data_IF_278999435573
#
_entry.id   IF_278999435573
#
_cell.length_a   1.000
_cell.length_b   1.000
_cell.length_c   1.000
_cell.angle_alpha   90.00
_cell.angle_beta   90.00
_cell.angle_gamma   90.00
#
_symmetry.space_group_name_H-M   'P 1'
#
loop_
_entity.id
_entity.type
_entity.pdbx_description
1 polymer ?
#
# COMPACT_ATOMS: atom_id res chain seq x y z
N UNK A 1 -28.77 -13.34 25.31
CA UNK A 1 -28.34 -14.02 24.70
C UNK A 1 -27.36 -13.00 24.17
N UNK A 2 -26.05 -13.33 24.05
CA UNK A 2 -24.71 -12.50 24.00
C UNK A 2 -23.97 -12.66 22.72
N UNK A 3 -24.49 -11.63 21.07
CA UNK A 3 -24.31 -12.12 20.03
C UNK A 3 -23.79 -10.60 19.49
N UNK A 4 -23.32 -10.08 20.49
CA UNK A 4 -22.22 -8.45 19.68
C UNK A 4 -20.84 -9.43 19.00
N UNK A 5 -20.96 -9.55 17.74
CA UNK A 5 -19.62 -10.43 17.14
C UNK A 5 -18.62 -9.33 17.45
N UNK A 6 -17.28 -9.76 17.72
CA UNK A 6 -16.15 -9.08 18.09
C UNK A 6 -15.61 -7.59 16.96
N UNK A 7 -16.19 -6.60 17.22
CA UNK A 7 -16.64 -5.78 16.14
C UNK A 7 -14.74 -5.22 15.80
N UNK A 8 -13.80 -6.23 15.31
CA UNK A 8 -12.48 -5.59 14.85
C UNK A 8 -12.28 -5.97 13.86
N UNK A 9 -11.56 -5.44 12.82
CA UNK A 9 -11.25 -6.04 11.13
C UNK A 9 -9.56 -5.54 11.30
N UNK A 10 -8.86 -6.68 11.10
CA UNK A 10 -7.54 -6.59 10.82
C UNK A 10 -6.90 -6.96 9.74
N UNK A 11 -6.23 -7.00 9.03
CA UNK A 11 -5.45 -7.28 8.08
C UNK A 11 -3.38 -6.99 7.96
N UNK A 12 -3.25 -8.20 7.61
CA UNK A 12 -1.60 -8.12 7.13
C UNK A 12 -1.51 -7.94 5.45
N UNK A 13 -0.61 -6.65 5.77
CA UNK A 13 -0.54 -6.23 4.45
C UNK A 13 1.04 -6.41 4.47
N UNK A 14 1.53 -6.99 3.04
CA UNK A 14 2.96 -6.68 2.49
C UNK A 14 3.46 -5.39 1.79
N UNK A 15 4.17 -5.12 2.33
CA UNK A 15 4.70 -3.73 1.69
C UNK A 15 5.54 -3.98 0.46
N UNK A 16 4.91 -3.12 -0.83
CA UNK A 16 5.48 -3.33 -2.14
C UNK A 16 6.94 -2.28 -2.63
N UNK A 17 7.86 -2.70 -2.71
CA UNK A 17 8.30 -1.73 -3.42
C UNK A 17 8.49 -1.16 -5.28
N UNK A 18 8.39 -0.33 -5.24
CA UNK A 18 8.52 -0.18 -7.01
C UNK A 18 10.08 0.15 -7.35
N UNK A 19 10.30 0.58 -6.51
CA UNK A 19 11.87 1.44 -6.81
C UNK A 19 13.00 0.42 -6.80
N UNK A 20 14.38 0.32 -7.31
CA UNK A 20 14.82 0.08 -7.18
C UNK A 20 16.72 0.87 -7.51
N UNK A 21 17.48 0.70 -5.82
CA UNK A 21 18.54 1.04 -5.50
C UNK A 21 18.79 1.12 -3.75
N UNK A 22 20.01 1.99 -3.63
CA UNK A 22 20.36 1.78 -2.65
C UNK A 22 19.73 2.64 -1.92
N UNK A 23 18.78 2.50 -0.82
CA UNK A 23 18.46 2.95 0.34
C UNK A 23 18.73 4.05 1.03
N UNK A 24 18.45 5.80 1.34
CA UNK A 24 19.38 6.41 1.92
C UNK A 24 18.36 6.94 2.69
N UNK A 25 16.98 6.43 3.23
CA UNK A 25 15.76 6.86 3.79
C UNK A 25 14.59 5.83 3.80
N UNK A 26 13.79 5.81 5.05
CA UNK A 26 13.06 5.09 5.34
C UNK A 26 11.59 5.70 5.84
N UNK A 27 11.52 6.77 5.36
CA UNK A 27 10.52 7.65 5.29
C UNK A 27 8.98 7.15 5.38
N UNK A 28 8.35 6.34 4.81
CA UNK A 28 7.58 5.74 4.69
C UNK A 28 7.44 4.31 5.93
N UNK A 29 8.22 3.89 6.15
CA UNK A 29 7.86 2.90 7.49
C UNK A 29 7.51 3.83 8.53
N UNK A 30 7.99 5.40 9.13
CA UNK A 30 7.52 6.23 10.14
C UNK A 30 6.21 6.31 9.41
N UNK A 31 5.75 6.52 8.46
CA UNK A 31 4.29 6.98 7.81
C UNK A 31 3.50 5.79 8.77
N UNK A 32 3.60 4.78 8.35
CA UNK A 32 3.06 3.75 8.30
C UNK A 32 3.17 3.42 9.94
N UNK A 33 4.03 3.43 11.01
CA UNK A 33 3.90 3.73 12.60
C UNK A 33 3.05 4.84 12.64
N UNK A 34 2.57 5.48 11.77
CA UNK A 34 1.69 6.52 12.34
C UNK A 34 0.43 6.57 11.78
N UNK A 35 0.08 5.43 11.34
CA UNK A 35 -1.24 5.10 11.04
C UNK A 35 -1.91 4.48 12.52
N UNK A 36 -3.55 4.98 12.11
CA UNK A 36 -4.49 4.91 12.90
C UNK A 36 -4.62 3.51 13.40
N UNK A 37 -4.59 2.54 12.68
CA UNK A 37 -5.00 1.25 12.62
C UNK A 37 -3.50 0.21 12.56
N UNK A 38 -2.55 1.03 12.64
CA UNK A 38 -0.78 0.31 12.84
C UNK A 38 -0.86 -0.59 14.82
N UNK A 39 0.11 -1.97 14.20
CA UNK A 39 -0.07 -2.77 15.43
C UNK A 39 1.70 -3.26 15.96
N UNK A 40 1.68 -3.27 14.14
CA UNK A 40 3.55 -3.57 14.24
C UNK A 40 3.96 -3.99 12.90
N UNK A 41 5.21 -3.13 12.80
CA UNK A 41 5.83 -3.45 11.22
C UNK A 41 6.96 -4.03 11.36
N UNK A 42 7.39 -5.19 10.56
CA UNK A 42 8.46 -6.51 10.36
C UNK A 42 8.89 -5.51 9.11
N UNK A 43 10.12 -4.91 9.50
CA UNK A 43 10.85 -4.05 8.65
C UNK A 43 12.14 -5.55 7.90
N UNK A 44 12.78 -5.38 6.79
CA UNK A 44 13.35 -5.90 6.06
C UNK A 44 14.32 -5.29 5.41
N UNK A 45 14.22 -4.27 5.47
CA UNK A 45 15.19 -3.00 4.26
C UNK A 45 15.58 -1.78 5.64
N UNK A 46 16.85 -1.42 5.65
CA UNK A 46 17.46 -0.15 6.34
C UNK A 46 18.44 0.35 5.53
N UNK A 47 18.71 1.72 5.58
CA UNK A 47 19.50 2.51 5.29
C UNK A 47 20.42 1.69 5.16
N UNK A 48 21.55 1.70 3.59
CA UNK A 48 22.53 1.34 3.38
C UNK A 48 22.19 -0.07 2.61
N UNK A 49 21.00 -0.40 2.66
CA UNK A 49 20.42 -1.67 1.73
C UNK A 49 20.31 -1.17 0.55
N UNK A 50 20.18 -2.69 0.11
CA UNK A 50 20.08 -2.35 -1.85
C UNK A 50 18.54 -2.78 -1.96
N UNK A 51 17.88 -2.23 -2.15
CA UNK A 51 16.03 -2.11 -2.26
C UNK A 51 16.11 -2.74 -3.81
N UNK A 52 15.51 -3.70 -4.23
CA UNK A 52 14.81 -3.84 -5.33
C UNK A 52 13.81 -3.97 -5.31
N UNK A 53 12.52 -4.07 -6.68
CA UNK A 53 11.41 -3.90 -7.14
C UNK A 53 10.76 -5.22 -6.57
N UNK A 54 9.63 -5.54 -5.98
CA UNK A 54 9.30 -6.49 -5.15
C UNK A 54 8.55 -7.28 -6.28
N UNK A 55 9.19 -8.67 -6.54
CA UNK A 55 8.21 -9.53 -7.61
C UNK A 55 7.94 -11.36 -7.36
N UNK A 56 8.39 -11.33 -5.72
CA UNK A 56 8.06 -12.18 -5.11
C UNK A 56 8.04 -12.20 -3.36
N UNK A 57 7.66 -13.15 -2.90
CA UNK A 57 7.53 -12.86 -1.33
C UNK A 57 8.75 -12.67 -0.73
N UNK A 58 9.96 -13.01 -1.32
CA UNK A 58 11.88 -12.59 -0.96
C UNK A 58 11.85 -11.42 -1.06
N UNK A 59 11.01 -10.63 -1.82
CA UNK A 59 11.85 -9.15 -2.22
C UNK A 59 10.75 -8.30 -1.60
N UNK A 60 9.94 -8.52 -0.87
CA UNK A 60 8.68 -7.81 0.07
C UNK A 60 9.78 -6.99 0.99
N UNK A 61 9.27 -5.45 1.37
CA UNK A 61 10.45 -4.54 1.81
C UNK A 61 9.73 -4.91 3.44
N UNK A 62 8.58 -5.11 3.72
CA UNK A 62 8.15 -5.36 5.27
C UNK A 62 6.85 -5.84 5.07
N UNK A 63 6.68 -6.05 6.66
CA UNK A 63 5.31 -6.68 6.85
C UNK A 63 4.21 -5.96 7.90
N UNK A 64 3.32 -5.24 7.66
CA UNK A 64 2.64 -4.28 8.42
C UNK A 64 1.37 -4.74 8.82
N UNK A 65 1.07 -5.63 10.35
CA UNK A 65 0.17 -6.06 11.49
C UNK A 65 -1.23 -4.40 11.34
N UNK A 66 -2.19 -4.34 10.61
CA UNK A 66 -3.15 -3.14 11.13
C UNK A 66 -3.95 -3.70 11.50
N UNK A 67 -4.38 -3.59 12.70
CA UNK A 67 -5.82 -4.04 13.23
C UNK A 67 -6.72 -2.76 14.08
N UNK A 68 -8.13 -2.39 13.66
CA UNK A 68 -9.11 -1.09 13.68
C UNK A 68 -10.64 -1.75 13.99
N UNK A 69 -10.91 -1.09 15.43
CA UNK A 69 -12.55 -1.53 15.56
C UNK A 69 -13.23 -1.19 14.27
N UNK A 70 -13.23 0.18 13.59
CA UNK A 70 -13.80 0.85 12.79
C UNK A 70 -13.22 0.30 11.34
N UNK A 71 -13.55 -0.51 10.33
CA UNK A 71 -13.61 -1.05 9.41
C UNK A 71 -12.79 0.17 8.02
N UNK A 72 -13.86 0.90 8.13
CA UNK A 72 -13.64 2.39 7.65
C UNK A 72 -11.99 2.92 7.45
N UNK A 73 -12.39 2.79 8.68
CA UNK A 73 -10.57 3.44 9.41
C UNK A 73 -9.34 2.28 8.61
N UNK A 74 -9.69 1.33 8.73
CA UNK A 74 -8.99 0.34 8.19
C UNK A 74 -8.31 0.41 6.61
N UNK A 75 -9.78 0.48 6.17
CA UNK A 75 -9.64 0.72 4.56
C UNK A 75 -8.48 1.76 4.19
N UNK A 76 -9.11 2.78 5.16
CA UNK A 76 -7.97 3.95 4.51
C UNK A 76 -6.60 3.87 4.61
N UNK A 77 -6.48 3.30 5.58
CA UNK A 77 -4.91 3.44 6.19
C UNK A 77 -4.23 2.07 5.14
N UNK A 78 -4.88 1.06 5.03
CA UNK A 78 -4.38 0.26 3.80
C UNK A 78 -4.05 1.45 2.65
N UNK A 79 -5.65 2.10 2.34
CA UNK A 79 -5.41 2.53 0.61
C UNK A 79 -3.90 4.01 0.79
N UNK A 80 -3.42 4.20 1.76
CA UNK A 80 -2.80 5.08 1.78
C UNK A 80 -1.02 4.53 1.91
N UNK A 81 -1.17 2.94 2.77
CA UNK A 81 -0.13 2.85 2.11
C UNK A 81 0.16 2.27 0.80
N UNK A 82 -0.68 1.98 -0.50
CA UNK A 82 -0.72 1.71 -1.32
C UNK A 82 -0.33 2.81 -1.87
N UNK A 83 -1.04 3.62 -1.63
CA UNK A 83 -0.61 5.06 -2.51
C UNK A 83 0.94 5.61 -2.27
N UNK A 84 1.44 5.17 -0.61
CA UNK A 84 3.15 5.88 -1.04
C UNK A 84 3.71 4.51 -1.81
N UNK A 85 3.16 3.17 -1.77
CA UNK A 85 4.20 2.51 -2.82
C UNK A 85 4.09 2.76 -4.13
N UNK A 86 2.77 3.31 -4.68
CA UNK A 86 2.86 3.84 -6.19
C UNK A 86 3.26 4.51 -6.15
N UNK A 87 3.61 5.87 -5.27
CA UNK A 87 4.57 7.11 -5.37
C UNK A 87 5.63 7.05 -4.91
N UNK A 88 6.23 5.79 -4.92
CA UNK A 88 7.59 5.84 -4.39
C UNK A 88 7.82 6.38 -2.93
N UNK A 89 6.90 6.68 -2.09
CA UNK A 89 7.50 7.22 -1.27
C UNK A 89 8.00 6.88 0.58
N UNK A 90 7.90 5.63 0.23
CA UNK A 90 8.23 4.30 1.39
C UNK A 90 9.54 4.63 1.33
N UNK A 91 10.25 4.93 0.33
CA UNK A 91 11.83 4.78 0.81
C UNK A 91 12.30 5.82 -0.23
N UNK A 92 13.32 6.58 0.21
CA UNK A 92 14.57 7.56 -0.68
C UNK A 92 15.92 6.59 -1.24
N UNK A 93 15.50 6.70 -2.58
CA UNK A 93 16.71 6.15 -3.03
C UNK A 93 17.87 6.61 -4.10
N UNK A 94 19.05 5.94 -3.98
CA UNK A 94 19.95 6.65 -4.62
C UNK A 94 20.44 5.49 -6.04
N UNK A 95 20.08 5.25 -7.23
CA UNK A 95 20.25 5.38 -8.22
C UNK A 95 19.22 5.04 -9.34
N UNK A 96 19.74 4.93 -10.76
CA UNK A 96 18.78 4.67 -11.62
C UNK A 96 17.52 4.19 -11.64
N UNK A 97 16.55 4.56 -11.80
CA UNK A 97 15.28 3.93 -11.79
C UNK A 97 15.64 2.95 -13.28
N UNK A 98 16.02 2.22 -13.39
CA UNK A 98 15.64 1.66 -15.64
C UNK A 98 14.44 1.01 -15.17
N UNK A 99 13.82 1.96 -16.78
CA UNK A 99 12.52 1.35 -16.79
C UNK A 99 12.91 -0.09 -17.20
N UNK A 100 12.34 -0.97 -16.88
CA UNK A 100 12.49 -2.13 -17.49
C UNK A 100 11.31 -2.56 -18.81
N UNK A 101 11.89 -3.08 -19.64
CA UNK A 101 10.85 -3.75 -20.66
C UNK A 101 10.00 -4.21 -20.18
N UNK A 102 9.04 -4.27 -20.61
CA UNK A 102 7.66 -5.20 -20.38
C UNK A 102 8.05 -6.52 -20.00
N UNK A 103 7.87 -7.07 -19.06
CA UNK A 103 8.06 -8.60 -18.34
C UNK A 103 7.03 -9.55 -19.31
N UNK A 104 7.23 -9.92 -20.47
CA UNK A 104 6.58 -10.46 -21.41
C UNK A 104 5.81 -12.17 -20.83
N UNK A 105 4.63 -11.97 -19.83
CA UNK A 105 4.46 -12.98 -18.64
C UNK A 105 3.06 -12.62 -18.10
N UNK A 106 3.50 -11.42 -17.10
CA UNK A 106 2.62 -11.36 -15.98
C UNK A 106 1.10 -10.61 -16.75
N UNK A 107 0.33 -11.00 -17.13
CA UNK A 107 -1.00 -10.57 -17.54
C UNK A 107 -1.53 -9.74 -16.29
N UNK A 108 -1.49 -8.11 -16.32
CA UNK A 108 -2.24 -6.84 -15.84
C UNK A 108 -3.17 -6.75 -15.34
N UNK A 109 -4.35 -8.13 -15.54
CA UNK A 109 -5.25 -8.30 -15.19
C UNK A 109 -6.38 -7.89 -13.72
N UNK A 110 -5.33 -7.48 -12.67
CA UNK A 110 -5.20 -7.41 -11.71
C UNK A 110 -5.62 -5.77 -11.50
N UNK A 111 -4.59 -5.09 -11.86
CA UNK A 111 -3.61 -3.84 -11.95
C UNK A 111 -4.80 -3.06 -12.33
N UNK A 112 -5.55 -2.76 -13.68
CA UNK A 112 -6.42 -1.55 -13.78
C UNK A 112 -8.19 -2.01 -12.86
N UNK A 113 -8.06 -3.07 -12.45
CA UNK A 113 -9.11 -3.34 -11.47
C UNK A 113 -8.96 -1.92 -10.46
N UNK A 114 -7.91 -1.91 -9.63
CA UNK A 114 -7.57 -1.36 -8.72
C UNK A 114 -8.08 0.41 -8.89
N UNK A 115 -7.47 0.40 -9.89
CA UNK A 115 -6.92 1.85 -10.33
C UNK A 115 -8.62 2.19 -10.55
N UNK A 116 -9.05 1.76 -11.57
CA UNK A 116 -10.91 1.98 -11.88
C UNK A 116 -11.90 1.82 -10.80
N UNK A 117 -11.40 1.09 -9.41
CA UNK A 117 -12.32 0.95 -8.34
C UNK A 117 -12.02 2.32 -7.49
N UNK A 118 -10.89 2.71 -7.53
CA UNK A 118 -10.40 4.15 -6.67
C UNK A 118 -11.16 5.18 -7.67
N UNK A 119 -10.90 5.37 -8.87
CA UNK A 119 -11.63 6.17 -9.60
C UNK A 119 -13.12 6.17 -10.19
N UNK A 120 -13.88 5.09 -9.52
CA UNK A 120 -14.98 4.77 -9.78
C UNK A 120 -15.82 4.91 -8.34
N UNK A 121 -14.82 5.39 -7.21
CA UNK A 121 -15.80 5.42 -5.99
C UNK A 121 -15.22 6.77 -5.52
N UNK A 122 -15.02 7.87 -5.77
CA UNK A 122 -14.59 9.20 -5.71
C UNK A 122 -16.12 10.23 -5.49
N UNK A 123 -15.67 10.95 -4.75
CA UNK A 123 -16.99 11.00 -3.93
C UNK A 123 -17.74 12.33 -4.43
N UNK A 124 -17.91 12.17 -5.96
CA UNK A 124 -18.58 13.15 -6.93
C UNK A 124 -20.07 12.47 -7.51
N UNK A 125 -20.20 11.20 -6.38
CA UNK A 125 -22.02 11.10 -6.85
C UNK A 125 -23.34 11.22 -6.42
N UNK A 126 -22.63 12.88 -6.44
CA UNK A 126 -23.70 13.59 -5.95
C UNK A 126 -24.22 14.88 -6.13
N UNK A 127 -24.41 14.91 -7.98
CA UNK A 127 -25.27 15.88 -8.62
C UNK A 127 -26.19 14.85 -9.54
N UNK A 128 -27.54 14.73 -9.51
CA UNK A 128 -28.70 14.08 -10.10
C UNK A 128 -28.97 15.67 -10.56
N UNK A 129 -28.82 16.29 -11.83
CA UNK A 129 -29.83 17.48 -12.01
C UNK A 129 -30.89 16.73 -12.59
N UNK A 130 -32.23 17.04 -11.88
CA UNK A 130 -33.44 17.13 -12.58
C UNK A 130 -33.48 17.71 -14.03
N UNK A 131 -33.30 17.26 -15.22
CA UNK A 131 -33.76 17.67 -16.75
C UNK A 131 -35.32 17.69 -16.65
N UNK A 132 -36.14 19.05 -16.64
CA UNK A 132 -37.01 19.16 -17.07
C UNK A 132 -37.06 18.19 -18.62
#
# INVERSE_FOLDING_TARGET
VLERGFGWAGEMVSLISFQEGVVEGTPGFDAVRRLRSYVSLEENVHVGDRVQKTIDLFTVTGLAVLIHSDPEVLAEDISLIRKMEVEGSLFDVQGEDSPRSPVRGVLPSCFEFIVSLIWSLGPNAGVLQEAN
#
